data_IF_895436167489
#
_entry.id   IF_895436167489
#
_cell.length_a   1.000
_cell.length_b   1.000
_cell.length_c   1.000
_cell.angle_alpha   90.00
_cell.angle_beta   90.00
_cell.angle_gamma   90.00
#
_symmetry.space_group_name_H-M   'P 1'
#
loop_
_entity.id
_entity.type
_entity.pdbx_description
1 polymer ?
#
# COMPACT_ATOMS: atom_id res chain seq x y z
N UNK A 1 -22.16 -65.45 -2.14
CA UNK A 1 -20.62 -64.57 -1.73
C UNK A 1 -21.48 -63.12 -1.15
N UNK A 2 -21.44 -63.75 0.22
CA UNK A 2 -20.34 -63.39 1.17
C UNK A 2 -19.67 -62.04 1.11
N UNK A 3 -20.54 -60.96 1.48
CA UNK A 3 -19.07 -59.84 2.19
C UNK A 3 -18.62 -60.45 3.24
N UNK A 4 -17.36 -59.41 3.26
CA UNK A 4 -16.41 -59.84 4.13
C UNK A 4 -15.81 -58.18 4.60
N UNK A 5 -15.56 -57.98 6.18
CA UNK A 5 -14.94 -56.81 6.08
C UNK A 5 -15.41 -55.74 6.83
N UNK A 6 -15.39 -55.53 8.20
CA UNK A 6 -15.01 -55.89 9.47
C UNK A 6 -15.37 -54.98 10.55
N UNK A 7 -15.95 -55.57 11.91
CA UNK A 7 -15.76 -55.11 13.11
C UNK A 7 -14.44 -53.94 13.45
N UNK A 8 -14.74 -52.96 14.44
CA UNK A 8 -14.71 -53.23 15.71
C UNK A 8 -14.78 -51.70 16.50
N UNK A 9 -14.81 -51.79 17.49
CA UNK A 9 -14.68 -50.79 19.02
C UNK A 9 -16.09 -50.07 18.64
N UNK A 10 -16.98 -50.78 20.03
CA UNK A 10 -17.96 -50.27 20.86
C UNK A 10 -16.84 -49.44 21.81
N UNK A 11 -17.05 -48.35 22.34
CA UNK A 11 -16.76 -48.48 24.04
C UNK A 11 -16.83 -46.58 23.76
N UNK A 12 -17.83 -46.31 25.22
CA UNK A 12 -17.37 -44.95 25.72
C UNK A 12 -17.68 -43.88 25.24
N UNK A 13 -18.95 -42.95 25.32
CA UNK A 13 -19.10 -42.00 26.00
C UNK A 13 -20.93 -41.36 26.36
N UNK A 14 -21.32 -41.99 27.07
CA UNK A 14 -22.60 -41.38 28.04
C UNK A 14 -22.28 -40.60 28.95
N UNK A 15 -21.90 -40.15 28.34
CA UNK A 15 -21.87 -38.03 29.74
C UNK A 15 -22.02 -36.91 28.69
N UNK A 16 -23.61 -36.70 28.23
CA UNK A 16 -23.60 -35.24 28.14
C UNK A 16 -24.86 -35.21 27.27
N UNK A 17 -25.84 -35.78 28.32
CA UNK A 17 -27.63 -35.41 28.26
C UNK A 17 -27.87 -35.35 29.72
N UNK A 18 -27.86 -34.21 30.74
CA UNK A 18 -28.66 -33.62 31.77
C UNK A 18 -27.97 -32.61 32.33
N UNK A 19 -28.52 -31.65 31.79
CA UNK A 19 -28.03 -29.94 32.10
C UNK A 19 -28.41 -28.82 31.69
N UNK A 20 -29.81 -28.89 30.80
CA UNK A 20 -30.77 -28.33 30.07
C UNK A 20 -32.05 -28.29 30.75
N UNK A 21 -32.41 -27.84 31.66
CA UNK A 21 -33.66 -27.28 32.56
C UNK A 21 -33.51 -27.20 33.91
N UNK A 22 -33.83 -26.14 34.25
CA UNK A 22 -33.68 -25.61 36.11
C UNK A 22 -32.71 -24.17 36.13
N UNK A 23 -33.18 -23.48 36.01
CA UNK A 23 -32.88 -21.74 36.23
C UNK A 23 -33.01 -21.01 35.64
N UNK A 24 -34.63 -20.93 35.34
CA UNK A 24 -35.67 -19.87 35.58
C UNK A 24 -36.76 -20.06 36.22
N UNK A 25 -37.32 -18.82 36.90
CA UNK A 25 -38.39 -18.73 38.15
C UNK A 25 -37.68 -18.71 39.40
N UNK A 26 -37.15 -17.74 40.08
CA UNK A 26 -37.19 -17.32 41.05
C UNK A 26 -36.24 -15.38 41.32
N UNK A 27 -37.16 -14.69 41.63
CA UNK A 27 -36.50 -13.55 41.46
C UNK A 27 -36.80 -11.94 41.34
N UNK A 28 -38.44 -12.07 41.26
CA UNK A 28 -39.02 -10.90 41.09
C UNK A 28 -39.71 -10.70 42.32
N UNK A 29 -39.29 -9.14 42.87
CA UNK A 29 -40.15 -8.48 44.19
C UNK A 29 -39.14 -7.97 45.06
N UNK A 30 -39.38 -6.74 45.23
CA UNK A 30 -38.78 -6.05 46.90
C UNK A 30 -37.91 -5.67 46.79
N UNK A 31 -36.82 -4.53 46.99
CA UNK A 31 -37.65 -2.97 46.68
C UNK A 31 -36.41 -2.31 47.64
N UNK A 32 -36.39 -0.77 46.56
CA UNK A 32 -36.14 0.06 46.99
C UNK A 32 -34.53 0.29 48.12
N UNK A 33 -34.23 1.75 47.67
CA UNK A 33 -32.90 2.94 48.07
C UNK A 33 -32.11 2.87 47.32
N UNK A 34 -32.34 4.48 47.12
CA UNK A 34 -31.39 5.50 46.43
C UNK A 34 -29.90 5.38 46.50
N UNK A 35 -29.06 5.67 45.81
CA UNK A 35 -28.12 7.36 45.93
C UNK A 35 -26.97 6.96 44.45
N UNK A 36 -27.17 8.78 44.07
CA UNK A 36 -26.40 8.86 42.70
C UNK A 36 -25.15 7.91 42.89
N UNK A 37 -24.39 7.87 41.90
CA UNK A 37 -23.38 7.26 41.03
C UNK A 37 -22.82 7.53 39.56
N UNK A 38 -22.55 8.44 39.39
CA UNK A 38 -22.41 8.63 37.97
C UNK A 38 -21.32 7.66 37.05
N UNK A 39 -22.26 6.79 36.80
CA UNK A 39 -21.42 5.71 35.85
C UNK A 39 -20.51 6.33 35.07
N UNK A 40 -19.22 6.24 35.37
CA UNK A 40 -18.31 6.38 34.21
C UNK A 40 -18.87 5.85 33.03
N UNK A 41 -19.27 6.87 31.36
CA UNK A 41 -19.20 6.26 30.09
C UNK A 41 -18.22 5.70 29.88
N UNK A 42 -18.28 4.20 29.83
CA UNK A 42 -16.81 3.69 29.05
C UNK A 42 -16.62 4.19 28.06
N UNK A 43 -14.83 5.30 27.75
CA UNK A 43 -14.41 5.89 26.90
C UNK A 43 -14.65 4.37 25.58
N UNK A 44 -15.56 5.04 25.18
CA UNK A 44 -15.22 3.71 23.85
C UNK A 44 -13.80 4.18 23.50
N UNK A 45 -13.17 3.05 23.22
CA UNK A 45 -12.23 2.29 22.47
C UNK A 45 -11.77 3.16 21.09
N UNK A 46 -11.00 3.88 21.93
CA UNK A 46 -10.70 5.05 21.09
C UNK A 46 -9.80 4.11 20.09
N UNK A 47 -9.72 3.92 19.43
CA UNK A 47 -9.32 3.63 17.59
C UNK A 47 -7.89 3.82 18.26
N UNK A 48 -6.87 2.78 18.77
CA UNK A 48 -5.40 3.00 18.67
C UNK A 48 -4.47 2.99 17.31
N UNK A 49 -4.65 3.85 16.80
CA UNK A 49 -3.77 4.06 15.43
C UNK A 49 -3.57 2.94 14.76
N UNK A 50 -4.66 3.71 13.57
CA UNK A 50 -4.25 3.97 11.87
C UNK A 50 -2.78 5.03 12.09
N UNK A 51 -2.30 4.67 12.75
CA UNK A 51 -0.65 5.48 12.17
C UNK A 51 -1.10 5.75 10.60
N UNK A 52 -1.71 7.25 10.74
CA UNK A 52 -1.71 7.73 9.60
C UNK A 52 -0.56 7.97 8.50
N UNK A 53 -0.37 6.86 7.40
CA UNK A 53 0.38 6.37 6.92
C UNK A 53 0.53 7.76 5.95
N UNK A 54 1.48 9.34 6.47
CA UNK A 54 1.13 10.26 5.40
C UNK A 54 2.71 10.41 5.51
N UNK A 55 2.81 9.65 4.01
CA UNK A 55 3.97 10.12 3.36
C UNK A 55 3.70 11.66 3.28
N UNK A 56 4.80 12.62 3.88
CA UNK A 56 4.02 13.80 3.64
C UNK A 56 4.62 13.98 2.06
N UNK A 57 3.92 14.49 1.31
CA UNK A 57 4.53 15.06 0.07
C UNK A 57 5.79 16.07 -0.15
N UNK A 58 6.53 15.26 -1.00
CA UNK A 58 7.71 16.02 -1.15
C UNK A 58 7.28 16.12 -2.36
N UNK A 59 8.39 17.82 -2.72
CA UNK A 59 7.97 18.44 -4.05
C UNK A 59 8.68 19.59 -3.94
N UNK A 60 10.10 19.31 -5.13
CA UNK A 60 11.01 20.56 -5.16
C UNK A 60 10.18 21.70 -6.18
N UNK A 61 11.25 22.74 -6.18
CA UNK A 61 10.81 23.88 -6.65
C UNK A 61 10.53 23.69 -8.24
N UNK A 62 11.20 22.65 -8.93
CA UNK A 62 10.65 22.38 -10.14
C UNK A 62 9.27 21.85 -10.42
N UNK A 63 8.91 21.35 -9.57
CA UNK A 63 7.17 20.94 -9.50
C UNK A 63 5.86 21.96 -9.60
N UNK A 64 4.69 22.09 -10.05
CA UNK A 64 4.22 22.86 -10.30
C UNK A 64 2.81 21.67 -9.71
N UNK A 65 2.44 22.32 -8.94
CA UNK A 65 0.82 21.28 -9.01
C UNK A 65 -0.68 22.08 -8.78
N UNK A 66 -1.26 21.89 -9.54
CA UNK A 66 -2.63 22.46 -9.74
C UNK A 66 -3.86 21.19 -9.84
N UNK A 67 -4.48 21.68 -8.91
CA UNK A 67 -5.80 20.64 -8.94
C UNK A 67 -6.91 20.57 -10.32
N UNK A 68 -7.20 19.39 -10.73
CA UNK A 68 -7.74 19.44 -11.82
C UNK A 68 -8.77 18.41 -11.41
N UNK A 69 -10.10 19.02 -12.12
CA UNK A 69 -11.23 18.04 -12.06
C UNK A 69 -11.53 17.32 -12.95
N UNK A 70 -11.44 16.68 -13.50
CA UNK A 70 -11.99 15.95 -15.19
C UNK A 70 -12.45 15.23 -15.13
N UNK A 71 -13.88 15.27 -15.84
CA UNK A 71 -14.94 14.67 -16.52
C UNK A 71 -14.54 13.83 -17.67
N UNK A 72 -13.65 12.73 -17.35
CA UNK A 72 -14.08 11.74 -18.36
C UNK A 72 -14.35 10.31 -18.26
N UNK A 73 -14.33 9.82 -19.14
CA UNK A 73 -14.93 8.31 -19.25
C UNK A 73 -13.85 7.43 -18.57
N UNK A 74 -14.40 7.07 -17.25
CA UNK A 74 -13.51 5.93 -16.60
C UNK A 74 -12.96 4.96 -17.39
N UNK A 75 -11.39 4.65 -17.79
CA UNK A 75 -11.10 3.29 -18.62
C UNK A 75 -10.51 3.19 -17.26
N UNK A 76 -11.07 1.92 -16.60
CA UNK A 76 -10.83 1.06 -15.72
C UNK A 76 -9.57 0.72 -16.31
N UNK A 77 -7.84 1.55 -15.55
CA UNK A 77 -7.05 0.86 -15.40
C UNK A 77 -7.15 -0.40 -15.08
N UNK A 78 -6.23 -1.04 -16.24
CA UNK A 78 -5.81 -2.69 -15.41
C UNK A 78 -5.49 -2.42 -14.42
N UNK A 79 -5.51 -3.21 -13.24
CA UNK A 79 -5.46 -2.77 -12.03
C UNK A 79 -3.99 -3.50 -11.52
N UNK A 80 -3.44 -3.87 -12.49
CA UNK A 80 -1.85 -4.24 -12.28
C UNK A 80 -1.04 -3.63 -13.21
N UNK A 81 -1.17 -2.54 -14.43
CA UNK A 81 -0.42 -1.97 -15.04
C UNK A 81 -1.01 0.00 -14.79
N UNK A 82 -0.55 0.59 -13.90
CA UNK A 82 -1.15 1.83 -13.82
C UNK A 82 -0.38 2.98 -14.89
N UNK A 83 0.94 2.46 -15.43
CA UNK A 83 1.50 3.42 -16.45
C UNK A 83 1.81 2.85 -17.99
N UNK A 84 1.01 1.65 -18.01
CA UNK A 84 0.72 0.93 -19.44
C UNK A 84 0.40 2.03 -20.80
N UNK A 85 -0.23 3.09 -20.43
CA UNK A 85 -0.47 4.62 -21.25
C UNK A 85 0.95 5.30 -21.81
N UNK A 86 1.76 4.95 -20.96
CA UNK A 86 2.93 5.37 -21.23
C UNK A 86 3.97 5.26 -21.88
N UNK A 87 4.71 5.66 -22.85
CA UNK A 87 5.51 5.39 -24.23
C UNK A 87 6.33 4.34 -24.26
N UNK A 88 7.32 4.46 -22.81
CA UNK A 88 8.39 3.70 -22.27
C UNK A 88 8.13 3.53 -20.94
N UNK A 89 7.28 2.28 -20.59
CA UNK A 89 7.45 2.04 -19.35
C UNK A 89 7.72 0.20 -19.18
N UNK A 90 8.34 -0.25 -17.78
CA UNK A 90 8.50 -1.33 -17.41
C UNK A 90 8.02 -1.99 -16.12
N UNK A 91 7.36 -3.06 -16.02
CA UNK A 91 7.23 -3.70 -14.83
C UNK A 91 8.74 -4.64 -14.17
N UNK A 92 8.94 -3.99 -12.94
CA UNK A 92 10.34 -4.40 -12.02
C UNK A 92 9.83 -5.43 -11.10
N UNK A 93 10.21 -6.78 -11.24
CA UNK A 93 10.15 -7.43 -10.30
C UNK A 93 11.22 -7.58 -9.68
N UNK A 94 10.86 -7.97 -8.04
CA UNK A 94 11.84 -7.97 -7.04
C UNK A 94 13.28 -8.67 -7.11
N UNK A 95 13.55 -9.72 -8.19
CA UNK A 95 14.49 -10.28 -8.30
C UNK A 95 15.14 -9.97 -9.49
N UNK A 96 15.26 -9.39 -10.66
CA UNK A 96 15.65 -9.30 -11.88
C UNK A 96 16.02 -7.30 -11.59
N UNK A 97 16.64 -6.35 -12.22
CA UNK A 97 16.66 -5.75 -12.78
C UNK A 97 16.10 -5.16 -13.80
N UNK A 98 15.51 -4.62 -14.38
CA UNK A 98 14.65 -4.16 -15.25
C UNK A 98 15.11 -2.72 -16.15
N UNK A 99 15.46 -2.69 -17.87
CA UNK A 99 15.97 -1.55 -18.29
C UNK A 99 14.97 -0.84 -18.56
N UNK A 100 15.41 0.70 -17.99
CA UNK A 100 14.39 1.57 -18.82
C UNK A 100 15.18 2.74 -19.74
N UNK A 101 15.81 2.14 -20.90
CA UNK A 101 16.60 3.12 -21.70
C UNK A 101 17.89 3.01 -21.58
N UNK A 102 18.10 4.09 -20.85
CA UNK A 102 19.53 4.94 -20.24
C UNK A 102 19.47 3.68 -18.91
N UNK A 103 18.55 4.19 -18.32
CA UNK A 103 18.63 3.77 -17.05
C UNK A 103 17.95 2.15 -16.76
N UNK A 104 18.75 1.73 -15.21
CA UNK A 104 18.98 0.32 -14.70
C UNK A 104 17.80 0.46 -13.68
N UNK A 105 16.22 0.01 -13.34
CA UNK A 105 15.57 0.11 -12.19
C UNK A 105 15.94 -1.13 -11.76
N UNK A 106 16.20 -1.36 -10.62
CA UNK A 106 15.92 -2.52 -9.58
C UNK A 106 14.71 -2.13 -8.38
N UNK A 107 14.42 -3.44 -7.93
CA UNK A 107 13.14 -3.04 -7.08
C UNK A 107 13.56 -4.12 -5.70
N UNK A 108 13.83 -3.86 -4.36
CA UNK A 108 14.50 -5.10 -3.96
C UNK A 108 13.05 -4.85 -2.56
N UNK A 109 13.08 -6.31 -2.50
CA UNK A 109 11.45 -6.78 -1.95
C UNK A 109 12.03 -7.56 -0.75
N UNK A 110 12.25 -7.12 0.52
CA UNK A 110 12.86 -8.15 1.60
C UNK A 110 11.74 -9.47 2.08
N UNK A 111 12.43 -9.92 2.76
CA UNK A 111 11.77 -11.19 2.91
C UNK A 111 11.10 -11.42 4.42
N UNK A 112 9.61 -11.57 3.58
CA UNK A 112 8.13 -11.05 4.87
C UNK A 112 8.26 -11.95 6.21
N UNK A 113 9.29 -13.15 6.03
CA UNK A 113 9.21 -14.01 7.45
C UNK A 113 9.65 -13.24 8.86
N UNK A 114 10.37 -12.15 8.54
CA UNK A 114 11.15 -11.86 9.00
C UNK A 114 10.38 -10.45 10.11
N UNK A 115 9.14 -10.38 9.85
CA UNK A 115 8.51 -9.28 10.59
C UNK A 115 7.45 -10.05 11.51
N UNK A 116 7.34 -11.37 11.27
CA UNK A 116 6.48 -12.49 12.58
C UNK A 116 6.66 -12.24 14.03
N UNK A 117 8.12 -11.95 14.23
CA UNK A 117 8.86 -12.44 15.62
C UNK A 117 9.80 -11.27 15.97
N UNK A 118 9.43 -9.90 15.84
CA UNK A 118 10.02 -8.57 16.38
C UNK A 118 8.46 -8.22 16.80
N UNK A 119 8.12 -8.42 18.11
CA UNK A 119 7.23 -7.18 18.74
C UNK A 119 8.92 -5.99 18.61
N UNK A 120 7.67 -4.99 18.50
CA UNK A 120 7.91 -3.32 18.62
C UNK A 120 8.11 -2.91 19.73
N UNK A 121 9.63 -3.15 20.43
CA UNK A 121 10.35 -2.49 21.26
C UNK A 121 11.35 -1.71 20.81
N UNK A 122 10.66 -0.50 20.64
CA UNK A 122 11.21 1.14 20.06
C UNK A 122 11.13 1.02 18.68
N UNK A 123 10.94 1.89 18.42
CA UNK A 123 10.60 2.34 16.89
C UNK A 123 11.20 3.08 15.58
N UNK A 124 12.62 1.95 15.64
CA UNK A 124 13.58 1.99 14.79
C UNK A 124 13.06 0.87 13.84
N UNK A 125 11.72 0.47 12.66
CA UNK A 125 12.27 0.08 11.53
C UNK A 125 13.10 -0.42 11.06
N UNK A 126 14.65 -1.55 11.10
CA UNK A 126 15.86 -1.72 10.64
C UNK A 126 15.51 -1.48 9.24
N UNK A 127 16.66 -1.00 8.75
CA UNK A 127 16.70 -0.27 6.74
C UNK A 127 16.47 -1.32 6.08
N UNK A 128 17.06 -2.94 6.39
CA UNK A 128 16.58 -4.02 6.07
C UNK A 128 15.53 -4.55 5.79
N UNK A 129 14.71 -3.69 6.58
CA UNK A 129 13.41 -4.44 6.38
C UNK A 129 12.32 -3.43 5.74
N UNK A 130 12.49 -2.60 5.16
CA UNK A 130 12.01 -1.96 3.80
C UNK A 130 11.93 -2.46 2.18
N UNK A 131 10.86 -2.36 1.63
CA UNK A 131 10.79 -2.21 0.17
C UNK A 131 12.23 -1.28 -0.46
N UNK A 132 12.85 -1.36 -1.18
CA UNK A 132 13.58 -0.54 -1.85
C UNK A 132 13.82 -0.07 -3.46
N UNK A 133 13.50 1.18 -3.87
CA UNK A 133 14.02 1.54 -5.52
C UNK A 133 15.21 1.71 -5.13
N UNK A 134 16.13 0.97 -6.56
CA UNK A 134 17.27 1.48 -6.96
C UNK A 134 17.63 2.12 -8.30
N UNK A 135 17.49 2.84 -8.81
CA UNK A 135 17.97 3.77 -10.42
C UNK A 135 19.68 3.93 -10.29
N UNK A 136 19.96 3.65 -11.67
CA UNK A 136 21.35 3.94 -12.23
C UNK A 136 21.23 4.25 -13.50
N UNK A 137 21.84 5.00 -14.24
CA UNK A 137 21.93 5.27 -15.44
C UNK A 137 23.33 4.87 -16.01
N UNK A 138 23.61 3.94 -17.37
CA UNK A 138 24.34 3.92 -18.09
C UNK A 138 25.75 3.42 -16.65
N UNK A 139 25.19 2.53 -16.06
CA UNK A 139 26.24 1.71 -15.10
C UNK A 139 26.24 2.72 -13.41
N UNK A 140 26.07 3.71 -14.05
CA UNK A 140 26.41 4.72 -12.71
C UNK A 140 25.14 4.98 -11.59
N UNK A 141 25.17 4.20 -10.48
CA UNK A 141 24.15 4.48 -9.51
C UNK A 141 23.82 5.85 -9.54
N UNK A 142 22.71 6.49 -9.05
CA UNK A 142 21.50 7.54 -9.03
C UNK A 142 21.47 7.45 -7.50
N UNK A 143 20.08 6.74 -7.09
CA UNK A 143 19.59 7.16 -6.50
C UNK A 143 19.01 5.41 -5.40
N UNK A 144 18.65 5.41 -4.26
CA UNK A 144 18.39 4.17 -3.69
C UNK A 144 17.12 5.20 -2.43
N UNK A 145 16.12 4.96 -3.27
CA UNK A 145 14.63 5.17 -2.24
C UNK A 145 14.29 4.31 -1.59
N UNK A 146 13.94 4.21 -0.18
CA UNK A 146 12.88 3.21 0.53
C UNK A 146 11.83 3.71 0.91
N UNK A 147 10.52 2.99 0.40
CA UNK A 147 9.45 2.57 0.42
C UNK A 147 8.96 2.53 1.63
N UNK A 148 7.78 3.18 2.09
CA UNK A 148 7.23 2.21 3.62
C UNK A 148 6.12 1.16 3.36
N UNK A 149 6.28 0.20 4.36
CA UNK A 149 5.98 -0.67 3.96
C UNK A 149 4.34 -0.84 4.19
N UNK A 150 3.76 0.70 4.53
CA UNK A 150 2.21 0.65 4.51
C UNK A 150 1.69 1.01 2.74
N UNK A 151 2.58 1.03 1.94
CA UNK A 151 2.03 1.33 0.15
C UNK A 151 2.68 0.58 -0.27
N UNK A 152 3.81 -1.34 0.15
CA UNK A 152 4.15 -2.15 -0.12
C UNK A 152 2.89 -3.32 -0.42
N UNK A 153 3.17 -3.36 1.35
CA UNK A 153 1.85 -4.25 2.20
C UNK A 153 2.70 -5.42 2.50
N UNK A 154 2.14 -6.91 3.08
CA UNK A 154 2.74 -7.95 3.71
C UNK A 154 2.83 -8.75 2.70
N UNK A 155 1.90 -9.12 1.26
CA UNK A 155 2.33 -9.69 0.27
C UNK A 155 3.40 -10.37 -0.64
N UNK A 156 2.99 -11.30 -1.29
CA UNK A 156 4.03 -11.86 -2.56
C UNK A 156 3.83 -11.10 -3.87
N UNK A 157 2.88 -9.83 -3.95
CA UNK A 157 2.32 -9.37 -5.39
C UNK A 157 2.70 -8.31 -5.44
N UNK A 158 3.92 -8.08 -4.53
CA UNK A 158 4.50 -6.49 -4.40
C UNK A 158 4.88 -6.19 -5.45
N UNK A 159 4.85 -4.97 -6.37
CA UNK A 159 5.37 -4.52 -7.85
C UNK A 159 5.61 -2.71 -7.80
N UNK A 160 6.85 -3.13 -8.69
CA UNK A 160 7.53 -1.34 -8.72
C UNK A 160 7.12 -1.42 -10.43
N UNK A 161 6.34 -0.40 -11.22
CA UNK A 161 6.09 0.01 -12.40
C UNK A 161 7.34 1.20 -12.74
N UNK A 162 7.57 1.42 -13.30
CA UNK A 162 8.55 2.32 -13.75
C UNK A 162 8.44 3.33 -15.47
N UNK A 163 8.20 4.05 -15.64
CA UNK A 163 8.03 5.06 -16.52
C UNK A 163 9.11 6.03 -16.86
N UNK A 164 9.50 6.55 -18.23
CA UNK A 164 10.40 7.45 -18.81
C UNK A 164 9.31 8.65 -18.53
N UNK A 165 9.65 9.84 -18.66
CA UNK A 165 8.84 10.62 -18.98
C UNK A 165 10.06 11.99 -19.54
N UNK A 166 9.32 12.50 -20.23
CA UNK A 166 10.64 13.43 -21.32
C UNK A 166 9.64 14.98 -21.12
N UNK A 167 10.10 15.70 -20.31
CA UNK A 167 10.17 17.31 -20.33
C UNK A 167 11.07 18.29 -20.81
N UNK A 168 10.62 19.13 -21.96
CA UNK A 168 11.34 19.71 -22.47
C UNK A 168 12.67 18.78 -23.42
N UNK A 169 14.16 18.78 -22.92
CA UNK A 169 15.35 18.07 -23.30
C UNK A 169 15.23 17.09 -22.04
N UNK A 170 14.89 17.76 -21.20
CA UNK A 170 15.25 16.18 -19.53
C UNK A 170 14.37 15.70 -19.90
N UNK A 171 15.12 14.67 -18.95
CA UNK A 171 14.35 13.12 -18.83
C UNK A 171 14.06 13.02 -17.55
N UNK A 172 13.19 12.28 -16.83
CA UNK A 172 12.77 11.96 -15.70
C UNK A 172 12.51 10.05 -14.94
N UNK A 173 12.56 9.79 -14.64
CA UNK A 173 12.01 8.61 -13.93
C UNK A 173 10.76 8.95 -13.09
N UNK A 174 9.63 8.52 -13.41
CA UNK A 174 8.88 7.95 -12.73
C UNK A 174 8.21 6.62 -12.25
N UNK A 175 8.37 5.98 -10.64
CA UNK A 175 8.38 5.18 -9.97
C UNK A 175 6.89 4.87 -9.43
N UNK A 176 6.34 3.95 -9.32
CA UNK A 176 5.15 3.64 -8.55
C UNK A 176 5.08 2.23 -8.32
N UNK A 177 5.28 1.84 -6.54
CA UNK A 177 4.88 0.90 -5.88
C UNK A 177 3.43 0.31 -5.41
N UNK A 178 3.18 -0.51 -5.63
CA UNK A 178 1.65 -1.11 -5.05
C UNK A 178 1.99 -2.27 -4.59
N UNK A 179 0.98 -2.42 -3.55
CA UNK A 179 0.55 -3.70 -2.94
C UNK A 179 -0.79 -4.55 -3.33
N UNK A 180 -1.26 -4.14 -4.23
CA UNK A 180 -2.05 -4.84 -5.25
C UNK A 180 -3.66 -4.17 -4.74
N UNK A 181 -4.73 -4.01 -5.60
CA UNK A 181 -6.10 -3.73 -6.11
C UNK A 181 -6.10 -3.03 -4.28
N UNK A 182 -6.74 -1.70 -4.38
CA UNK A 182 -7.47 -1.05 -3.57
C UNK A 182 -6.37 -0.71 -2.14
N UNK A 183 -5.06 -0.85 -2.01
CA UNK A 183 -4.25 -0.37 -1.29
C UNK A 183 -3.37 0.62 -1.83
N UNK A 184 -3.38 1.55 -0.98
CA UNK A 184 -2.30 2.75 -1.06
C UNK A 184 -1.28 2.57 -2.23
N UNK A 185 -0.80 3.60 -2.55
CA UNK A 185 0.39 3.76 -3.61
C UNK A 185 1.22 4.28 -2.99
N UNK A 186 2.80 4.31 -3.85
CA UNK A 186 3.95 5.02 -3.61
C UNK A 186 4.18 5.36 -4.64
N UNK A 187 4.58 6.41 -5.27
CA UNK A 187 4.81 7.64 -6.36
C UNK A 187 6.04 8.93 -6.01
N UNK A 188 6.99 8.10 -6.91
CA UNK A 188 7.96 9.36 -7.00
C UNK A 188 8.61 9.57 -8.31
N UNK A 189 9.18 11.01 -9.07
CA UNK A 189 9.74 11.51 -9.71
C UNK A 189 11.16 11.72 -9.24
N UNK A 190 11.96 11.07 -9.96
CA UNK A 190 13.58 11.35 -10.20
C UNK A 190 14.16 12.18 -11.36
N UNK A 191 14.85 12.92 -11.42
CA UNK A 191 15.88 13.57 -12.20
C UNK A 191 16.46 12.50 -12.82
N UNK A 192 17.24 13.36 -13.91
CA UNK A 192 18.03 12.05 -14.39
C UNK A 192 19.74 11.98 -14.04
N UNK A 193 19.79 12.86 -13.01
CA UNK A 193 20.90 12.93 -12.13
C UNK A 193 20.39 11.48 -10.53
N UNK A 194 19.42 11.40 -10.25
CA UNK A 194 18.33 10.87 -9.22
C UNK A 194 18.12 11.93 -7.81
N UNK A 195 18.04 13.07 -8.50
CA UNK A 195 17.77 13.92 -7.51
C UNK A 195 16.17 13.23 -7.56
N UNK A 196 15.46 13.61 -6.47
CA UNK A 196 13.90 13.48 -6.10
C UNK A 196 13.05 14.74 -6.35
N UNK A 197 11.84 14.30 -7.59
CA UNK A 197 11.47 15.98 -7.65
C UNK A 197 10.30 15.82 -7.29
N UNK A 198 9.39 14.73 -7.07
CA UNK A 198 8.12 14.95 -6.53
C UNK A 198 8.13 13.22 -5.82
N UNK A 199 7.52 13.41 -4.40
CA UNK A 199 7.11 12.05 -4.03
C UNK A 199 6.07 12.34 -3.31
N UNK A 200 4.85 11.15 -3.47
CA UNK A 200 3.57 11.01 -2.21
C UNK A 200 3.48 9.83 -2.26
N UNK A 201 2.29 9.31 -1.07
CA UNK A 201 1.44 8.06 -0.89
C UNK A 201 0.10 8.57 -1.65
N UNK A 202 -0.51 7.57 -2.71
CA UNK A 202 -1.73 7.77 -2.69
C UNK A 202 -2.43 6.76 -1.97
N UNK A 203 -3.82 7.17 -1.54
CA UNK A 203 -4.11 6.99 -0.78
C UNK A 203 -4.87 5.72 -1.07
N UNK A 204 -5.26 5.22 -1.98
CA UNK A 204 -5.47 3.73 -3.07
C UNK A 204 -4.78 3.72 -4.07
N UNK A 205 -5.32 2.39 -4.56
CA UNK A 205 -5.02 1.90 -5.83
C UNK A 205 -5.58 2.31 -7.29
N UNK A 206 -6.39 3.13 -7.08
CA UNK A 206 -7.36 3.39 -8.18
C UNK A 206 -6.87 5.08 -9.13
N UNK A 207 -5.94 4.89 -9.58
CA UNK A 207 -5.11 6.18 -9.66
C UNK A 207 -4.85 5.95 -11.73
N UNK A 208 -5.47 6.97 -12.27
CA UNK A 208 -5.39 6.85 -13.86
C UNK A 208 -4.33 7.70 -14.07
N UNK A 209 -2.86 7.75 -14.72
CA UNK A 209 -1.79 9.05 -15.03
C UNK A 209 -1.25 8.79 -16.55
N UNK A 210 -2.03 10.21 -16.48
CA UNK A 210 -1.98 10.62 -18.29
C UNK A 210 -0.34 11.41 -18.37
N UNK A 211 0.15 11.05 -19.47
CA UNK A 211 1.47 11.63 -19.64
C UNK A 211 1.53 13.23 -20.47
N UNK A 212 2.04 13.63 -20.50
CA UNK A 212 1.97 15.40 -21.05
C UNK A 212 3.37 16.05 -21.71
N UNK A 213 3.79 17.12 -22.63
CA UNK A 213 4.47 17.52 -23.02
C UNK A 213 5.17 17.97 -21.64
N UNK A 214 4.75 18.35 -20.37
CA UNK A 214 5.09 19.39 -19.45
C UNK A 214 4.96 18.47 -18.22
N UNK A 215 4.93 17.34 -18.11
CA UNK A 215 4.52 16.76 -16.87
C UNK A 215 3.54 15.59 -16.75
N UNK A 216 2.79 15.57 -15.72
CA UNK A 216 1.87 14.21 -15.94
C UNK A 216 0.68 14.92 -15.10
N UNK A 217 -0.52 14.16 -15.20
CA UNK A 217 -1.63 14.28 -14.83
C UNK A 217 -2.20 12.75 -13.67
N UNK A 218 -2.47 13.00 -12.56
CA UNK A 218 -3.33 11.73 -11.54
C UNK A 218 -4.39 11.90 -11.08
N UNK A 219 -5.18 11.44 -11.66
CA UNK A 219 -7.09 11.61 -11.58
C UNK A 219 -7.43 9.84 -10.71
N UNK A 220 -7.91 9.98 -9.82
CA UNK A 220 -8.70 9.32 -8.68
C UNK A 220 -9.82 8.88 -9.92
N UNK A 221 -10.51 7.40 -9.28
CA UNK A 221 -12.09 6.89 -9.68
C UNK A 221 -13.09 7.96 -9.11
N UNK A 222 -12.94 9.43 -8.59
CA UNK A 222 -14.15 10.52 -8.29
C UNK A 222 -14.00 11.41 -9.15
N UNK A 223 -13.12 10.95 -10.29
CA UNK A 223 -12.40 12.53 -10.86
C UNK A 223 -11.76 13.27 -10.49
N UNK A 224 -11.61 13.38 -9.30
CA UNK A 224 -10.59 14.46 -8.71
C UNK A 224 -9.14 14.20 -8.91
N UNK A 225 -8.58 15.27 -9.02
CA UNK A 225 -6.94 14.93 -9.49
C UNK A 225 -6.03 15.90 -9.30
N UNK A 226 -4.77 15.68 -9.71
CA UNK A 226 -3.85 16.99 -9.75
C UNK A 226 -2.43 16.82 -11.07
N UNK A 227 -2.90 17.37 -11.55
CA UNK A 227 -1.87 18.23 -12.47
C UNK A 227 -0.32 18.86 -12.23
N UNK A 228 0.96 17.58 -12.51
CA UNK A 228 2.33 17.86 -12.20
C UNK A 228 2.56 18.37 -13.56
N UNK A 229 2.65 19.85 -13.12
CA UNK A 229 3.95 20.67 -14.09
C UNK A 229 5.25 20.33 -13.60
N UNK A 230 6.18 19.58 -14.62
CA UNK A 230 7.85 19.44 -14.05
C UNK A 230 8.50 20.87 -14.97
N UNK A 231 8.53 22.12 -14.19
CA UNK A 231 9.57 22.81 -14.95
C UNK A 231 11.46 22.50 -14.95
N UNK A 232 11.82 22.90 -16.05
CA UNK A 232 13.08 21.95 -16.07
C UNK A 232 13.81 22.96 -15.02
N UNK A 233 15.27 22.74 -14.62
CA UNK A 233 16.26 23.70 -13.71
C UNK A 233 16.73 24.33 -14.46
N UNK A 234 16.89 25.71 -13.98
CA UNK A 234 17.16 26.87 -14.95
C UNK A 234 18.49 26.19 -14.77
N UNK A 235 19.45 26.48 -15.68
CA UNK A 235 20.86 26.05 -16.01
C UNK A 235 21.63 27.53 -15.56
#
# INVERSE_FOLDING_TARGET
>A
MVSLLTSLSAYCKHVLHIGLLMCLALGFALGLTACNSTMPVQPSQASLNDAEVTLTEYRSNQVEVTVVRQQYVWRLPDANQHLAQFSHHIQVDGSVPARLQDFVISYRKPPQYLFRSVQPESGMMAASSVDEVQISRNGQFLVRESIAPAFTGQQSYRRLEAARLKVGDETYVLTLANGFLHRPMWLAIFAADGSPVYRLGLPHGHWQFTEHADGISMVDTSGSGRRLLIRPALQ
#
